data_IF_306564613806
#
_entry.id   IF_306564613806
#
_cell.length_a   1.000
_cell.length_b   1.000
_cell.length_c   1.000
_cell.angle_alpha   90.00
_cell.angle_beta   90.00
_cell.angle_gamma   90.00
#
_symmetry.space_group_name_H-M   'P 1'
#
loop_
_entity.id
_entity.type
_entity.pdbx_description
1 polymer ?
#
# COMPACT_ATOMS: atom_id res chain seq x y z
N UNK A 1 -2.68 -18.80 11.97
CA UNK A 1 -3.85 -17.24 11.80
C UNK A 1 -3.47 -16.54 10.39
N UNK A 2 -5.18 -16.03 9.77
CA UNK A 2 -4.75 -15.31 8.82
C UNK A 2 -4.10 -14.14 8.74
N UNK A 3 -3.67 -13.47 7.85
CA UNK A 3 -2.52 -12.72 7.90
C UNK A 3 -3.34 -11.39 7.69
N UNK A 4 -3.72 -10.27 8.74
CA UNK A 4 -4.67 -9.41 8.56
C UNK A 4 -3.66 -7.65 8.47
N UNK A 5 -4.22 -6.59 7.95
CA UNK A 5 -3.59 -5.21 8.13
C UNK A 5 -3.27 -5.12 9.80
N UNK A 6 -3.78 -5.34 10.70
CA UNK A 6 -3.69 -5.20 12.04
C UNK A 6 -2.38 -5.93 12.65
N UNK A 7 -2.28 -6.85 11.91
CA UNK A 7 -0.54 -7.81 12.16
C UNK A 7 0.23 -7.67 11.46
N UNK A 8 -0.32 -6.66 10.26
CA UNK A 8 1.13 -6.04 9.71
C UNK A 8 1.52 -5.08 10.52
N UNK A 9 0.99 -3.89 10.68
CA UNK A 9 1.27 -2.76 11.80
C UNK A 9 1.69 -3.15 12.64
N UNK A 10 0.98 -4.28 13.68
CA UNK A 10 2.15 -4.72 15.08
C UNK A 10 3.08 -5.38 14.67
N UNK A 11 3.29 -5.86 13.50
CA UNK A 11 4.66 -7.29 13.43
C UNK A 11 5.61 -6.22 12.30
N UNK A 12 5.27 -4.64 12.34
CA UNK A 12 6.42 -4.29 11.29
C UNK A 12 6.51 -4.49 9.50
N UNK A 13 5.48 -5.31 9.50
CA UNK A 13 5.68 -5.66 7.98
C UNK A 13 5.55 -4.70 7.22
N UNK A 14 5.32 -3.42 7.25
CA UNK A 14 5.21 -2.04 6.22
C UNK A 14 6.68 -1.82 5.67
N UNK A 15 5.98 -1.29 4.19
CA UNK A 15 7.11 -0.55 3.38
C UNK A 15 6.47 0.64 3.77
N UNK A 16 5.46 1.09 3.25
CA UNK A 16 4.61 2.02 2.82
C UNK A 16 2.96 2.39 3.38
N UNK A 17 2.31 3.37 3.86
CA UNK A 17 1.53 3.82 4.13
C UNK A 17 1.12 5.31 3.68
N UNK A 18 -0.15 5.54 3.27
CA UNK A 18 -0.59 6.66 2.84
C UNK A 18 -2.46 7.05 2.97
N UNK A 19 -2.78 8.13 2.75
CA UNK A 19 -3.70 8.45 3.08
C UNK A 19 -4.07 9.13 1.11
N UNK A 20 -5.02 8.22 0.86
CA UNK A 20 -4.96 7.90 -0.92
C UNK A 20 -6.53 8.96 -1.43
N UNK A 21 -6.99 8.51 -2.96
CA UNK A 21 -7.99 9.15 -2.85
C UNK A 21 -8.44 10.57 -3.23
N UNK A 22 -9.68 11.36 -2.89
CA UNK A 22 -9.84 12.55 -2.74
C UNK A 22 -9.21 13.72 -1.88
N UNK A 23 -9.04 12.92 -0.61
CA UNK A 23 -7.98 13.54 0.33
C UNK A 23 -6.55 14.08 -0.27
N UNK A 24 -5.96 12.89 -0.41
CA UNK A 24 -4.49 13.26 -1.36
C UNK A 24 -4.54 14.47 -1.83
N UNK A 25 -5.61 14.43 -2.82
CA UNK A 25 -5.40 15.67 -3.81
C UNK A 25 -6.67 17.12 -3.71
N UNK A 26 -7.03 16.88 -2.78
CA UNK A 26 -7.55 18.30 -1.98
C UNK A 26 -8.96 18.33 -2.70
N UNK A 27 -9.35 17.26 -3.26
CA UNK A 27 -11.06 17.24 -4.07
C UNK A 27 -11.81 16.50 -2.79
N UNK A 28 -11.61 16.59 -2.09
CA UNK A 28 -12.31 15.81 -1.10
C UNK A 28 -13.46 16.98 -0.03
N UNK A 29 -14.85 16.56 0.06
CA UNK A 29 -16.50 16.90 0.55
C UNK A 29 -16.25 16.66 1.92
N UNK A 30 -16.59 17.51 3.18
CA UNK A 30 -17.21 16.64 4.58
C UNK A 30 -17.90 15.22 4.46
N UNK A 31 -18.61 15.34 3.25
CA UNK A 31 -19.07 13.61 3.51
C UNK A 31 -17.75 12.70 2.89
N UNK A 32 -16.37 13.06 2.18
CA UNK A 32 -15.94 11.85 1.90
C UNK A 32 -15.12 11.25 3.19
N UNK A 33 -14.79 9.56 2.47
CA UNK A 33 -14.12 8.79 3.03
C UNK A 33 -12.54 9.12 3.41
N UNK A 34 -12.11 8.44 4.04
CA UNK A 34 -10.48 7.71 3.84
C UNK A 34 -10.31 7.02 3.22
N UNK A 35 -9.38 7.38 2.12
CA UNK A 35 -8.84 6.17 1.67
C UNK A 35 -7.42 5.90 2.16
N UNK A 36 -7.00 4.83 2.83
CA UNK A 36 -5.71 4.51 2.88
C UNK A 36 -5.30 3.05 1.98
N UNK A 37 -4.12 3.78 1.39
CA UNK A 37 -3.30 2.71 0.89
C UNK A 37 -2.23 2.18 1.51
N UNK A 38 -1.44 0.88 1.38
CA UNK A 38 -0.55 0.42 1.76
C UNK A 38 0.45 -0.40 0.92
N UNK A 39 1.20 -0.39 0.78
CA UNK A 39 2.85 -1.89 0.70
C UNK A 39 2.96 -2.60 1.83
N UNK A 40 3.40 -3.33 1.94
CA UNK A 40 3.34 -4.48 3.05
C UNK A 40 4.45 -5.91 2.48
N UNK A 41 5.85 -5.80 3.41
CA UNK A 41 6.17 -7.35 2.52
C UNK A 41 5.26 -8.57 3.42
N UNK A 42 5.49 -9.80 2.11
CA UNK A 42 4.29 -10.97 3.30
C UNK A 42 5.81 -11.57 4.31
N UNK A 43 4.73 -12.00 5.07
CA UNK A 43 5.64 -12.70 6.40
C UNK A 43 6.39 -13.87 5.99
N UNK A 44 7.76 -13.90 6.36
CA UNK A 44 7.94 -15.36 5.82
C UNK A 44 7.45 -16.76 6.08
N UNK A 45 6.42 -16.98 7.12
CA UNK A 45 5.45 -18.30 7.01
C UNK A 45 4.80 -18.17 5.69
N UNK A 46 4.21 -17.20 5.30
CA UNK A 46 3.63 -17.21 4.46
C UNK A 46 4.01 -16.91 2.86
N UNK A 47 4.84 -16.49 3.11
CA UNK A 47 5.83 -16.45 1.67
C UNK A 47 6.47 -17.87 1.44
N UNK A 48 6.66 -18.60 2.37
CA UNK A 48 6.93 -20.24 2.40
C UNK A 48 5.85 -21.28 2.35
N UNK A 49 4.53 -20.67 2.21
CA UNK A 49 3.85 -21.25 2.51
C UNK A 49 3.07 -21.45 1.24
N UNK A 50 1.76 -22.66 1.52
CA UNK A 50 1.32 -22.37 0.01
C UNK A 50 0.08 -21.28 -0.36
N UNK A 51 -0.30 -20.64 0.49
CA UNK A 51 -1.00 -19.40 0.41
C UNK A 51 -0.12 -18.12 0.09
N UNK A 52 -0.82 -17.49 -0.64
CA UNK A 52 0.13 -16.09 -1.31
C UNK A 52 -1.22 -15.49 -1.35
N UNK A 53 -0.92 -14.03 -0.39
CA UNK A 53 -1.57 -12.97 -0.10
C UNK A 53 -0.92 -11.46 -1.12
N UNK A 54 -1.91 -11.54 -2.17
CA UNK A 54 -1.25 -10.50 -3.34
C UNK A 54 -1.94 -8.96 -2.71
N UNK A 55 -3.12 -9.00 -1.42
CA UNK A 55 -3.53 -7.99 -1.52
C UNK A 55 -4.63 -8.21 -0.32
N UNK A 56 -4.58 -7.19 1.06
CA UNK A 56 -5.92 -6.95 2.41
C UNK A 56 -6.52 -5.56 2.07
N UNK A 57 -7.95 -6.14 1.59
CA UNK A 57 -8.21 -5.19 2.09
C UNK A 57 -9.22 -4.82 3.81
N UNK A 58 -10.02 -4.19 3.95
CA UNK A 58 -11.40 -4.11 5.19
C UNK A 58 -12.74 -4.04 3.98
N UNK A 59 -13.69 -4.54 4.91
CA UNK A 59 -14.92 -4.81 4.22
C UNK A 59 -15.35 -3.62 3.08
N UNK A 60 -15.04 -2.50 3.36
CA UNK A 60 -15.51 -1.49 2.85
C UNK A 60 -14.78 -1.10 1.39
N UNK A 61 -13.35 -1.67 1.14
CA UNK A 61 -12.59 -1.78 0.50
C UNK A 61 -11.66 0.35 1.06
N UNK A 62 -11.58 0.96 1.89
CA UNK A 62 -11.25 2.47 2.13
C UNK A 62 -9.63 1.98 2.37
N UNK A 63 -9.48 0.94 3.31
CA UNK A 63 -8.01 0.47 3.30
C UNK A 63 -7.57 -0.76 2.50
N UNK A 64 -6.79 -0.64 1.46
CA UNK A 64 -6.02 -1.31 0.59
C UNK A 64 -4.54 -1.60 0.66
N UNK A 65 -4.20 -2.48 1.32
CA UNK A 65 -2.95 -2.99 1.34
C UNK A 65 -2.33 -3.79 0.16
N UNK A 66 -0.96 -3.93 -0.90
CA UNK A 66 -0.59 -4.31 -1.74
C UNK A 66 0.66 -5.55 -1.24
N UNK A 67 0.92 -6.78 -1.19
CA UNK A 67 2.12 -7.58 -1.28
C UNK A 67 3.01 -6.27 -2.01
N UNK A 68 4.32 -6.66 -1.48
CA UNK A 68 5.26 -6.06 -2.59
C UNK A 68 5.87 -6.33 -3.78
N UNK A 69 5.84 -7.70 -4.24
CA UNK A 69 5.74 -8.24 -5.22
C UNK A 69 4.86 -7.83 -6.29
N UNK A 70 3.64 -8.15 -6.18
CA UNK A 70 2.09 -7.49 -6.36
C UNK A 70 2.38 -5.62 -6.96
N UNK A 71 2.68 -5.32 -5.66
CA UNK A 71 3.28 -4.11 -6.26
C UNK A 71 4.18 -3.39 -6.86
N UNK A 72 4.75 -3.88 -7.94
CA UNK A 72 6.37 -4.02 -8.42
C UNK A 72 5.75 -4.73 -9.75
N UNK A 73 4.97 -5.87 -9.86
CA UNK A 73 4.37 -6.33 -11.09
C UNK A 73 3.18 -5.00 -11.42
N UNK A 74 2.45 -4.82 -10.88
CA UNK A 74 1.43 -3.47 -10.77
C UNK A 74 2.06 -2.05 -11.81
N UNK A 75 3.27 -2.12 -11.21
CA UNK A 75 4.10 -0.87 -11.43
C UNK A 75 4.67 -1.07 -13.00
N UNK A 76 5.45 -2.40 -12.77
CA UNK A 76 5.96 -3.10 -14.45
C UNK A 76 4.82 -2.45 -15.19
N UNK A 77 3.41 -2.70 -15.15
CA UNK A 77 2.08 -2.55 -15.82
C UNK A 77 1.85 -1.26 -15.82
N UNK A 78 2.60 -0.18 -15.86
CA UNK A 78 2.40 0.78 -15.81
C UNK A 78 0.65 1.31 -14.99
N UNK A 79 0.31 0.07 -13.93
CA UNK A 79 -0.79 0.62 -13.36
C UNK A 79 -1.13 1.90 -12.52
N UNK A 80 -2.20 3.22 -13.23
CA UNK A 80 -2.09 4.72 -12.64
C UNK A 80 -2.33 4.20 -11.43
N UNK A 81 -3.12 3.65 -10.55
CA UNK A 81 -3.16 3.71 -9.00
C UNK A 81 -1.64 3.52 -8.20
N UNK A 82 -0.48 2.73 -8.74
CA UNK A 82 0.39 2.42 -8.49
C UNK A 82 1.48 3.43 -9.08
N UNK A 83 1.48 4.35 -9.81
CA UNK A 83 2.37 5.24 -10.38
C UNK A 83 1.60 6.20 -9.37
N UNK A 84 0.00 6.97 -8.51
CA UNK A 84 0.11 7.22 -7.96
C UNK A 84 0.60 7.25 -6.04
N UNK A 85 0.78 6.34 -5.93
CA UNK A 85 1.61 5.88 -4.95
C UNK A 85 2.90 5.76 -4.76
N UNK A 86 3.00 5.70 -5.94
CA UNK A 86 4.91 6.01 -5.94
C UNK A 86 5.20 7.49 -6.05
N UNK A 87 4.25 8.63 -6.10
CA UNK A 87 4.03 10.28 -6.57
C UNK A 87 3.30 10.76 -5.25
N UNK A 88 2.99 10.00 -4.36
CA UNK A 88 2.21 10.52 -3.03
C UNK A 88 3.09 11.95 -2.52
N UNK A 89 2.07 12.70 -2.47
CA UNK A 89 2.40 14.28 -1.47
C UNK A 89 2.76 13.38 -0.12
N UNK A 90 4.00 14.33 0.40
CA UNK A 90 4.53 14.26 1.50
C UNK A 90 4.10 14.56 2.97
N UNK A 91 2.80 15.47 2.60
CA UNK A 91 1.48 15.34 3.74
C UNK A 91 1.03 14.23 3.85
N UNK A 92 0.49 13.63 2.99
CA UNK A 92 -0.27 12.19 2.75
C UNK A 92 0.28 10.81 3.32
N UNK A 93 1.66 10.58 3.64
CA UNK A 93 2.83 9.65 4.13
C UNK A 93 2.27 9.58 5.49
N UNK A 94 2.01 8.51 5.77
CA UNK A 94 1.91 8.11 7.48
C UNK A 94 2.96 7.02 7.90
N UNK A 95 3.54 6.72 6.90
CA UNK A 95 4.53 5.93 7.26
C UNK A 95 5.34 5.44 6.14
N UNK A 96 7.24 5.66 6.06
CA UNK A 96 7.57 5.30 4.98
C UNK A 96 8.73 4.54 5.48
N UNK A 97 9.45 3.08 4.90
CA UNK A 97 10.58 2.63 5.19
C UNK A 97 11.71 3.05 4.25
N UNK A 98 12.46 3.21 4.70
CA UNK A 98 13.95 3.65 4.00
C UNK A 98 14.14 2.65 2.51
N UNK A 99 14.00 1.84 2.28
CA UNK A 99 13.79 0.98 1.37
C UNK A 99 12.53 1.16 0.43
N UNK A 100 11.62 2.18 0.09
CA UNK A 100 10.80 2.62 -0.67
C UNK A 100 11.54 3.07 -1.58
N UNK A 101 12.40 4.43 -0.91
CA UNK A 101 13.02 5.30 -1.91
C UNK A 101 13.77 4.13 -3.08
N UNK A 102 14.08 3.16 -3.06
CA UNK A 102 14.63 2.26 -4.09
C UNK A 102 13.44 2.20 -5.55
N UNK A 103 12.07 2.61 -5.17
CA UNK A 103 11.12 2.86 -6.23
C UNK A 103 11.16 3.83 -6.80
N UNK A 104 12.17 3.88 -7.89
CA UNK A 104 12.16 5.36 -8.48
C UNK A 104 11.34 5.59 -9.74
N UNK A 105 10.75 6.54 -9.69
CA UNK A 105 9.49 7.04 -11.03
C UNK A 105 9.66 6.31 -12.36
N UNK A 106 11.32 6.84 -12.63
CA UNK A 106 12.30 6.45 -13.59
C UNK A 106 12.24 5.34 -14.27
N UNK A 107 12.19 4.33 -13.36
CA UNK A 107 12.13 2.78 -13.56
C UNK A 107 10.49 2.60 -14.21
N UNK A 108 9.56 2.87 -14.28
CA UNK A 108 8.43 2.25 -14.64
C UNK A 108 7.45 2.85 -15.87
#
# INVERSE_FOLDING_TARGET
>A
MALTIEILKIKKYLLFECISGSKAYGLHTVASDTDIRGIFVLPQNEYYGLNYVEQLSNESNDVVYYELKCFVELLARNNPNMLELLNTPQDCITYKHPLYDQFQPELF
#
